data_IF_797949332069
#
_entry.id   IF_797949332069
#
_cell.length_a   1.000
_cell.length_b   1.000
_cell.length_c   1.000
_cell.angle_alpha   90.00
_cell.angle_beta   90.00
_cell.angle_gamma   90.00
#
_symmetry.space_group_name_H-M   'P 1'
#
loop_
_entity.id
_entity.type
_entity.pdbx_description
1 polymer ?
#
# COMPACT_ATOMS: atom_id res chain seq x y z
N UNK A 1 22.46 -9.86 -12.28
CA UNK A 1 21.73 -10.12 -11.93
C UNK A 1 20.34 -10.03 -12.30
N UNK A 2 19.59 -10.59 -12.49
CA UNK A 2 17.91 -10.48 -13.43
C UNK A 2 17.13 -9.83 -12.50
N UNK A 3 16.99 -8.71 -12.26
CA UNK A 3 15.76 -7.75 -11.18
C UNK A 3 14.41 -7.40 -11.53
N UNK A 4 13.61 -7.83 -10.73
CA UNK A 4 11.70 -7.47 -11.26
C UNK A 4 11.89 -6.48 -10.59
N UNK A 5 11.14 -5.52 -10.25
CA UNK A 5 10.01 -4.12 -10.19
C UNK A 5 8.94 -4.78 -10.04
N UNK A 6 8.13 -4.49 -9.28
CA UNK A 6 6.39 -4.88 -8.82
C UNK A 6 6.22 -3.62 -8.73
N UNK A 7 5.58 -2.97 -9.70
CA UNK A 7 4.44 -1.60 -9.22
C UNK A 7 5.04 -0.60 -10.93
N UNK A 8 3.99 0.25 -11.03
CA UNK A 8 3.92 1.29 -11.82
C UNK A 8 4.18 3.09 -11.81
N UNK A 9 4.50 2.77 -10.40
CA UNK A 9 4.28 5.10 -9.67
C UNK A 9 5.42 5.15 -9.86
N UNK A 10 6.31 6.68 -9.82
CA UNK A 10 6.87 7.58 -9.81
C UNK A 10 8.09 6.66 -8.74
N UNK A 11 7.54 6.42 -7.83
CA UNK A 11 8.61 5.71 -6.36
C UNK A 11 9.50 4.00 -7.26
N UNK A 12 8.84 3.37 -8.25
CA UNK A 12 9.06 2.19 -8.78
C UNK A 12 9.97 2.50 -9.59
N UNK A 13 9.64 3.71 -10.89
CA UNK A 13 10.82 4.12 -11.67
C UNK A 13 11.83 5.00 -11.07
N UNK A 14 11.72 5.59 -9.97
CA UNK A 14 13.02 6.08 -9.02
C UNK A 14 13.68 4.83 -8.79
N UNK A 15 13.14 4.18 -8.05
CA UNK A 15 13.52 2.20 -7.68
C UNK A 15 14.58 1.76 -8.81
N UNK A 16 13.21 1.59 -10.08
CA UNK A 16 13.87 0.74 -11.54
C UNK A 16 15.39 1.49 -11.81
N UNK A 17 15.49 3.14 -11.89
CA UNK A 17 16.08 4.17 -12.40
C UNK A 17 17.51 3.59 -11.69
N UNK A 18 17.88 3.35 -10.18
CA UNK A 18 18.92 3.42 -9.15
C UNK A 18 19.42 2.36 -9.28
N UNK A 19 18.55 0.97 -9.66
CA UNK A 19 18.73 -0.64 -9.89
C UNK A 19 19.67 -0.16 -11.07
N UNK A 20 19.03 0.02 -11.99
CA UNK A 20 20.09 0.20 -13.60
C UNK A 20 20.82 0.66 -13.36
N UNK A 21 21.79 1.42 -12.57
CA UNK A 21 23.35 2.03 -12.45
C UNK A 21 23.83 0.56 -11.73
N UNK A 22 23.30 0.23 -10.81
CA UNK A 22 24.20 -1.00 -10.21
C UNK A 22 25.19 -2.10 -11.26
N UNK A 23 26.25 -2.03 -11.48
CA UNK A 23 26.68 -3.15 -12.13
C UNK A 23 26.82 -4.62 -11.98
N UNK A 24 26.16 -4.59 -10.67
CA UNK A 24 25.10 -6.08 -10.76
C UNK A 24 24.01 -6.58 -11.43
N UNK A 25 23.21 -5.35 -11.76
CA UNK A 25 22.19 -5.17 -12.75
C UNK A 25 22.18 -5.50 -13.92
N UNK A 26 22.44 -6.96 -14.65
CA UNK A 26 22.33 -7.56 -15.82
C UNK A 26 20.96 -7.40 -16.71
N UNK A 27 20.00 -7.36 -15.93
CA UNK A 27 18.83 -7.35 -16.89
C UNK A 27 17.68 -6.49 -15.81
N UNK A 28 16.90 -6.04 -16.04
CA UNK A 28 15.77 -5.17 -15.28
C UNK A 28 14.62 -5.43 -15.96
N UNK A 29 13.49 -6.11 -14.90
CA UNK A 29 12.51 -6.15 -15.47
C UNK A 29 11.37 -5.65 -14.68
N UNK A 30 9.81 -5.02 -15.14
CA UNK A 30 8.80 -4.54 -14.01
C UNK A 30 7.76 -5.58 -14.38
N UNK A 31 6.84 -5.45 -13.59
CA UNK A 31 4.98 -5.82 -13.49
C UNK A 31 4.67 -4.78 -12.99
N UNK A 32 3.48 -4.22 -13.46
CA UNK A 32 2.74 -3.87 -15.04
C UNK A 32 4.66 -3.20 -15.43
N UNK A 33 4.96 -2.05 -14.83
CA UNK A 33 6.04 -0.99 -15.29
C UNK A 33 5.31 0.01 -15.84
N UNK A 34 5.72 1.20 -16.11
CA UNK A 34 5.55 2.49 -17.06
C UNK A 34 6.55 2.72 -18.16
N UNK A 35 6.22 3.68 -18.78
CA UNK A 35 6.78 4.27 -20.20
C UNK A 35 8.34 4.49 -19.61
N UNK A 36 8.77 5.45 -17.92
CA UNK A 36 9.72 5.63 -17.91
C UNK A 36 10.83 4.22 -17.20
N UNK A 37 10.20 3.51 -16.67
CA UNK A 37 10.66 1.75 -16.79
C UNK A 37 11.18 1.43 -18.33
N UNK A 38 10.10 1.31 -18.70
CA UNK A 38 10.05 1.07 -20.76
C UNK A 38 11.61 1.54 -20.79
N UNK A 39 11.87 2.46 -20.73
CA UNK A 39 13.38 3.34 -21.25
C UNK A 39 14.40 2.67 -20.86
N UNK A 40 14.53 2.29 -19.48
CA UNK A 40 15.81 1.63 -19.32
C UNK A 40 15.77 0.01 -19.02
N UNK A 41 14.56 -0.81 -18.73
CA UNK A 41 14.32 -2.04 -18.59
C UNK A 41 13.46 -2.65 -19.47
N UNK A 42 12.95 -3.77 -19.38
CA UNK A 42 11.71 -4.77 -19.92
C UNK A 42 10.39 -4.79 -19.44
N UNK A 43 8.92 -4.03 -19.64
CA UNK A 43 7.78 -3.99 -18.96
C UNK A 43 7.24 -5.11 -19.04
N UNK A 44 6.33 -5.98 -18.14
CA UNK A 44 5.40 -7.13 -19.12
C UNK A 44 4.14 -6.52 -18.13
N UNK A 45 3.26 -7.16 -19.06
CA UNK A 45 1.51 -6.81 -18.66
C UNK A 45 1.35 -7.81 -17.23
N UNK A 46 0.88 -7.54 -16.29
CA UNK A 46 0.31 -8.15 -15.17
C UNK A 46 -0.23 -6.94 -14.26
N UNK A 47 -1.24 -7.75 -13.34
CA UNK A 47 -1.72 -6.77 -12.18
C UNK A 47 -0.61 -7.06 -10.60
N UNK A 48 -0.67 -6.15 -10.14
CA UNK A 48 0.35 -6.15 -8.73
C UNK A 48 -0.27 -7.32 -7.52
N UNK A 49 -1.96 -7.41 -7.45
CA UNK A 49 -2.36 -8.71 -7.27
C UNK A 49 -2.56 -9.83 -7.46
N UNK A 50 -1.88 -10.43 -8.45
CA UNK A 50 -1.84 -11.43 -9.40
C UNK A 50 -0.51 -12.06 -8.99
N UNK A 51 -0.82 -12.50 -7.29
CA UNK A 51 0.45 -13.13 -6.59
C UNK A 51 1.17 -14.45 -7.28
N UNK A 52 0.61 -15.23 -7.97
CA UNK A 52 0.88 -16.62 -8.71
C UNK A 52 1.15 -15.82 -9.91
N UNK A 53 0.46 -15.51 -10.74
CA UNK A 53 1.33 -14.88 -11.77
C UNK A 53 2.94 -14.31 -12.01
N UNK A 54 3.00 -13.77 -10.74
CA UNK A 54 4.10 -12.82 -10.27
C UNK A 54 5.08 -13.69 -10.50
N UNK A 55 4.73 -14.99 -9.27
CA UNK A 55 5.66 -16.03 -8.70
C UNK A 55 6.15 -16.95 -10.04
N UNK A 56 4.85 -17.43 -10.98
CA UNK A 56 5.55 -17.96 -12.31
C UNK A 56 6.06 -17.32 -13.00
N UNK A 57 6.08 -16.09 -13.10
CA UNK A 57 6.81 -14.95 -13.82
C UNK A 57 8.47 -15.38 -13.82
N UNK A 58 8.75 -14.95 -11.82
CA UNK A 58 9.91 -14.96 -11.37
C UNK A 58 10.29 -16.45 -11.74
N UNK A 59 9.51 -17.49 -11.74
CA UNK A 59 10.02 -18.80 -11.69
C UNK A 59 11.05 -18.72 -13.38
N UNK A 60 9.92 -18.81 -14.26
CA UNK A 60 10.25 -18.84 -15.91
C UNK A 60 11.45 -18.19 -16.31
N UNK A 61 11.45 -16.64 -15.69
CA UNK A 61 12.68 -15.92 -16.50
C UNK A 61 13.58 -15.66 -15.24
N UNK A 62 13.67 -16.96 -14.12
CA UNK A 62 15.08 -17.07 -13.18
C UNK A 62 15.63 -15.72 -12.82
N UNK A 63 14.55 -14.89 -12.15
CA UNK A 63 15.00 -13.35 -11.43
C UNK A 63 15.56 -13.89 -10.28
N UNK A 64 16.71 -13.45 -9.87
CA UNK A 64 17.68 -13.11 -9.11
C UNK A 64 17.07 -12.50 -8.02
N UNK A 65 15.85 -11.30 -7.92
CA UNK A 65 16.06 -9.98 -7.06
C UNK A 65 14.65 -9.78 -6.76
N UNK A 66 13.47 -9.69 -6.63
CA UNK A 66 12.39 -8.65 -6.49
C UNK A 66 12.52 -7.58 -5.63
N UNK A 67 11.62 -6.46 -6.07
CA UNK A 67 11.50 -5.56 -5.24
C UNK A 67 10.05 -5.05 -5.58
N UNK A 68 9.70 -5.12 -4.13
CA UNK A 68 8.08 -4.97 -4.74
C UNK A 68 8.21 -3.19 -3.64
N UNK A 69 7.21 -2.30 -4.77
CA UNK A 69 6.95 -1.11 -4.46
C UNK A 69 5.70 -0.54 -4.13
N UNK A 70 5.04 -1.15 -4.58
CA UNK A 70 3.70 -0.81 -3.47
C UNK A 70 2.73 -1.67 -2.94
N UNK A 71 2.23 -1.02 -1.86
CA UNK A 71 1.75 -1.48 -0.49
C UNK A 71 0.40 -2.90 -0.76
N UNK A 72 -0.55 -2.60 -1.75
CA UNK A 72 -1.00 -3.46 -2.16
C UNK A 72 -0.52 -5.30 -1.86
N UNK A 73 0.14 -5.58 -3.28
CA UNK A 73 0.86 -6.87 -2.74
C UNK A 73 1.29 -7.12 -1.54
N UNK A 74 1.65 -6.53 -1.01
CA UNK A 74 2.79 -6.48 0.41
C UNK A 74 1.67 -6.90 1.35
N UNK A 75 0.67 -6.20 1.15
CA UNK A 75 -0.67 -6.85 2.46
C UNK A 75 -1.01 -7.70 1.82
N UNK A 76 -0.96 -8.52 0.68
CA UNK A 76 -1.98 -9.61 -0.11
C UNK A 76 -0.27 -10.85 0.39
N UNK A 77 0.63 -10.30 1.00
CA UNK A 77 1.89 -11.35 1.32
C UNK A 77 2.58 -12.29 -0.09
N UNK A 78 2.92 -10.96 -0.91
CA UNK A 78 4.23 -11.26 -2.19
C UNK A 78 4.94 -11.82 -1.56
N UNK A 79 5.80 -10.82 -0.77
CA UNK A 79 7.23 -10.83 0.07
C UNK A 79 7.15 -12.45 0.80
N UNK A 80 6.00 -12.87 1.45
CA UNK A 80 6.02 -14.31 2.02
C UNK A 80 5.78 -15.58 1.02
N UNK A 81 5.26 -15.50 -0.39
CA UNK A 81 5.17 -16.27 -1.45
C UNK A 81 6.38 -16.83 -2.04
N UNK A 82 7.25 -15.33 -2.57
CA UNK A 82 8.16 -15.63 -3.06
C UNK A 82 9.37 -16.14 -2.19
N UNK A 83 9.95 -15.26 -0.70
CA UNK A 83 10.42 -16.05 -0.05
C UNK A 83 10.21 -17.81 0.63
N UNK A 84 8.57 -18.07 0.15
CA UNK A 84 8.48 -19.70 0.80
C UNK A 84 8.88 -20.73 -0.09
N UNK A 85 8.71 -19.81 -1.72
CA UNK A 85 9.52 -20.51 -2.98
C UNK A 85 10.96 -20.12 -3.23
N UNK A 86 11.83 -19.46 -2.25
CA UNK A 86 13.15 -19.63 -2.29
C UNK A 86 13.40 -18.51 -2.93
N UNK A 87 12.71 -17.41 -3.33
CA UNK A 87 13.24 -16.20 -4.27
C UNK A 87 13.65 -15.53 -3.31
N UNK A 88 14.69 -14.21 -3.55
CA UNK A 88 15.20 -13.35 -3.05
C UNK A 88 14.17 -12.02 -2.94
N UNK A 89 13.68 -11.15 -1.68
CA UNK A 89 12.71 -9.91 -2.58
C UNK A 89 12.63 -9.21 -1.54
N UNK A 90 12.96 -7.81 -1.92
CA UNK A 90 12.56 -6.98 -1.26
C UNK A 90 11.56 -6.23 -0.48
N UNK A 91 10.95 -6.07 0.72
CA UNK A 91 9.58 -5.59 1.11
C UNK A 91 9.13 -6.51 2.24
N UNK A 92 8.32 -5.88 3.11
CA UNK A 92 8.25 -6.29 4.09
C UNK A 92 7.01 -7.60 4.30
N UNK A 93 7.14 -8.30 4.93
CA UNK A 93 5.69 -9.76 4.93
C UNK A 93 5.05 -8.81 5.16
N UNK A 94 3.78 -9.89 4.34
CA UNK A 94 2.73 -9.38 5.15
C UNK A 94 2.01 -9.19 6.95
N UNK A 95 2.85 -9.40 7.71
CA UNK A 95 2.59 -8.91 9.04
C UNK A 95 3.25 -7.88 9.60
N UNK A 96 4.03 -7.50 8.31
CA UNK A 96 4.43 -5.68 8.54
C UNK A 96 3.79 -5.25 7.53
N UNK A 97 3.51 -5.61 6.37
CA UNK A 97 2.74 -4.62 5.62
C UNK A 97 1.60 -4.02 5.99
N UNK A 98 1.08 -4.94 7.22
CA UNK A 98 -0.30 -4.21 7.78
C UNK A 98 -0.41 -3.06 8.36
N UNK A 99 1.14 -2.61 8.88
CA UNK A 99 1.15 -1.18 9.20
C UNK A 99 1.06 -0.42 8.50
N UNK A 100 0.50 -0.01 6.95
CA UNK A 100 0.60 0.68 6.05
C UNK A 100 -0.93 0.14 6.13
N UNK A 101 -1.58 -0.94 5.97
CA UNK A 101 -3.07 -2.06 5.27
C UNK A 101 -3.69 -1.42 6.47
N UNK A 102 -3.55 -0.96 7.18
CA UNK A 102 -4.72 -0.87 8.56
C UNK A 102 -3.88 0.35 9.50
N UNK A 103 -4.87 1.40 9.09
CA UNK A 103 -4.80 2.70 10.01
C UNK A 103 -5.41 2.51 11.28
N UNK A 104 -6.14 1.40 11.51
CA UNK A 104 -6.87 1.12 13.32
C UNK A 104 -5.17 0.46 13.44
N UNK A 105 -5.23 -0.45 13.42
CA UNK A 105 -3.94 -1.44 13.42
C UNK A 105 -2.80 -0.36 13.94
N UNK A 106 -2.09 0.17 12.73
CA UNK A 106 -0.97 1.33 12.86
C UNK A 106 -1.37 2.02 14.58
N UNK A 107 -2.75 2.64 14.61
CA UNK A 107 -2.77 3.04 16.11
C UNK A 107 -2.60 2.38 17.08
N UNK A 108 -3.35 1.15 16.82
CA UNK A 108 -3.01 0.34 18.30
C UNK A 108 -1.65 -0.22 18.48
N UNK A 109 -0.99 -0.11 17.36
CA UNK A 109 0.33 -0.45 17.42
C UNK A 109 1.25 0.74 18.25
N UNK A 110 0.76 1.90 17.92
CA UNK A 110 1.89 2.72 18.40
C UNK A 110 1.16 3.46 19.79
N UNK A 111 0.17 3.09 20.31
CA UNK A 111 -0.17 2.88 21.49
C UNK A 111 0.45 1.84 22.27
N UNK A 112 0.26 1.01 21.45
CA UNK A 112 1.13 -0.45 22.54
C UNK A 112 2.42 -0.01 22.62
N UNK A 113 3.45 0.21 21.85
CA UNK A 113 4.93 0.85 22.15
C UNK A 113 5.46 2.42 22.22
N UNK A 114 4.30 2.92 23.15
CA UNK A 114 4.14 4.58 22.97
C UNK A 114 5.31 5.11 22.14
N UNK A 115 4.57 4.97 20.49
CA UNK A 115 5.19 5.62 19.82
C UNK A 115 4.17 7.02 20.03
N UNK A 116 4.65 7.86 19.63
CA UNK A 116 4.11 9.60 19.40
C UNK A 116 3.01 9.78 18.08
N UNK A 117 1.73 9.98 18.49
CA UNK A 117 0.72 9.99 17.18
C UNK A 117 -0.06 10.92 18.00
N UNK A 118 -1.16 11.45 17.30
CA UNK A 118 -2.51 12.62 17.32
C UNK A 118 -3.61 11.31 18.13
N UNK A 119 -4.23 12.07 18.66
CA UNK A 119 -5.27 11.68 19.42
C UNK A 119 -6.10 10.77 18.04
N UNK A 120 -6.52 10.00 18.32
CA UNK A 120 -8.09 9.40 17.36
C UNK A 120 -9.05 8.18 18.08
N UNK A 121 -9.76 8.03 17.51
CA UNK A 121 -10.96 6.84 17.75
C UNK A 121 -11.77 6.26 16.23
N UNK A 122 -11.55 4.95 16.57
CA UNK A 122 -12.32 4.22 16.20
C UNK A 122 -13.68 3.82 16.12
N UNK A 123 -14.24 4.23 14.83
CA UNK A 123 -15.50 3.80 14.84
C UNK A 123 -15.96 2.54 13.70
N UNK A 124 -17.04 1.88 14.36
CA UNK A 124 -17.46 1.09 12.95
C UNK A 124 -19.14 1.35 12.37
N UNK A 125 -19.75 2.07 12.75
CA UNK A 125 -20.73 2.60 12.79
C UNK A 125 -20.83 4.12 12.56
N UNK A 126 -21.85 4.56 12.30
CA UNK A 126 -22.33 5.87 11.59
C UNK A 126 -22.81 6.69 13.10
N UNK A 127 -23.23 5.73 13.85
CA UNK A 127 -23.77 6.55 15.36
C UNK A 127 -22.29 6.69 16.25
N UNK A 128 -21.61 5.71 16.01
CA UNK A 128 -20.29 5.54 16.99
C UNK A 128 -19.68 6.79 16.57
N UNK A 129 -19.36 7.14 15.15
CA UNK A 129 -18.33 8.09 14.84
C UNK A 129 -18.86 9.52 15.00
N UNK A 130 -20.27 9.37 14.96
CA UNK A 130 -21.00 11.11 15.27
C UNK A 130 -20.65 10.89 16.88
N UNK A 131 -20.84 10.10 17.47
CA UNK A 131 -20.86 10.36 19.12
C UNK A 131 -18.95 10.93 19.28
N UNK A 132 -18.35 9.95 18.33
CA UNK A 132 -16.81 10.27 18.59
C UNK A 132 -16.36 11.90 17.97
N UNK A 133 -17.19 12.66 17.10
CA UNK A 133 -16.75 13.72 16.73
C UNK A 133 -16.84 14.95 18.49
N UNK A 134 -17.38 14.44 18.93
CA UNK A 134 -17.53 15.26 20.28
C UNK A 134 -16.53 15.47 21.50
N UNK A 135 -15.33 14.88 20.91
CA UNK A 135 -14.11 14.43 21.39
C UNK A 135 -12.97 15.27 20.86
N UNK A 136 -13.45 15.65 19.60
CA UNK A 136 -12.33 16.59 19.03
C UNK A 136 -12.96 17.80 18.77
N UNK A 137 -11.93 18.84 18.63
CA UNK A 137 -12.18 20.46 17.86
C UNK A 137 -11.87 19.75 16.72
N UNK A 138 -12.27 20.97 15.61
CA UNK A 138 -12.09 21.84 14.21
C UNK A 138 -10.79 22.48 14.41
N UNK A 139 -10.46 21.89 12.95
CA UNK A 139 -10.45 20.72 11.95
C UNK A 139 -10.01 19.46 12.51
N UNK A 140 -10.96 18.36 11.85
CA UNK A 140 -10.85 17.06 12.11
C UNK A 140 -10.42 16.14 11.00
N UNK A 141 -9.75 15.15 11.10
CA UNK A 141 -9.47 14.40 10.09
C UNK A 141 -10.01 13.09 9.85
N UNK A 142 -11.16 13.06 9.14
CA UNK A 142 -11.63 11.68 9.19
C UNK A 142 -10.80 10.69 8.06
N UNK A 143 -10.98 9.31 8.46
CA UNK A 143 -10.25 8.41 7.91
C UNK A 143 -10.90 7.28 7.01
N UNK A 144 -11.29 6.43 6.25
CA UNK A 144 -11.48 4.89 6.33
C UNK A 144 -10.11 4.39 6.77
N UNK A 145 -10.68 3.20 7.42
CA UNK A 145 -9.73 2.17 7.11
C UNK A 145 -9.65 1.00 6.02
N UNK A 146 -7.61 0.51 6.15
CA UNK A 146 -7.97 -0.29 5.02
C UNK A 146 -6.94 1.15 3.49
N UNK A 147 -6.76 0.20 2.57
CA UNK A 147 -5.95 0.81 1.25
C UNK A 147 -6.56 1.64 0.60
N UNK A 148 -6.95 2.89 0.23
CA UNK A 148 -8.31 3.65 0.22
C UNK A 148 -7.31 4.76 -1.61
N UNK A 149 -6.18 4.35 -1.80
CA UNK A 149 -5.44 4.79 -2.74
C UNK A 149 -5.35 7.03 -2.55
N UNK A 150 -5.31 7.41 -1.39
CA UNK A 150 -5.00 8.51 -0.94
C UNK A 150 -6.59 9.15 -0.99
N UNK A 151 -7.58 8.33 -1.90
CA UNK A 151 -9.34 8.72 -1.44
C UNK A 151 -9.84 8.51 -0.03
N UNK A 152 -9.48 7.92 1.08
CA UNK A 152 -10.28 7.36 2.13
C UNK A 152 -9.83 8.79 3.52
N UNK A 153 -9.32 9.78 2.84
CA UNK A 153 -8.63 11.09 4.07
C UNK A 153 -9.33 12.31 3.90
N UNK A 154 -10.36 12.99 4.72
CA UNK A 154 -10.82 13.80 4.53
C UNK A 154 -10.55 14.62 6.10
N UNK A 155 -10.09 16.26 5.87
CA UNK A 155 -9.81 16.87 6.34
C UNK A 155 -11.11 17.94 6.66
N UNK A 156 -12.15 17.49 7.49
CA UNK A 156 -13.29 18.73 7.97
C UNK A 156 -13.46 19.89 8.91
N UNK A 157 -13.43 20.77 8.12
CA UNK A 157 -13.19 22.32 8.80
C UNK A 157 -14.67 22.45 9.72
N UNK A 158 -15.43 21.70 9.81
CA UNK A 158 -16.61 21.68 10.23
C UNK A 158 -17.59 20.53 10.88
N UNK A 159 -18.43 20.70 11.58
CA UNK A 159 -19.09 19.69 12.19
C UNK A 159 -20.08 19.06 10.90
N UNK A 160 -20.79 19.98 10.11
CA UNK A 160 -21.46 19.73 9.05
C UNK A 160 -20.71 18.80 7.61
N UNK A 161 -19.32 19.63 7.45
CA UNK A 161 -18.42 18.51 6.57
C UNK A 161 -17.70 17.47 7.22
N UNK A 162 -17.64 16.70 8.69
CA UNK A 162 -17.46 15.42 9.25
C UNK A 162 -18.67 14.76 9.33
N UNK A 163 -20.11 14.92 9.51
CA UNK A 163 -20.93 14.10 9.32
C UNK A 163 -21.23 14.02 7.75
N UNK A 164 -21.64 15.22 7.17
CA UNK A 164 -21.39 14.20 5.01
C UNK A 164 -20.25 13.18 5.30
N UNK A 165 -18.98 13.42 5.31
CA UNK A 165 -17.60 12.58 5.12
C UNK A 165 -18.32 10.93 5.68
N UNK A 166 -18.59 11.02 7.03
CA UNK A 166 -19.09 9.95 7.34
C UNK A 166 -20.28 9.49 6.93
N UNK A 167 -21.22 9.97 6.57
CA UNK A 167 -22.42 9.32 6.11
C UNK A 167 -22.11 8.70 4.47
N UNK A 168 -20.99 9.61 3.92
CA UNK A 168 -20.61 9.11 2.48
C UNK A 168 -19.88 7.82 2.59
N UNK A 169 -18.73 7.63 3.85
CA UNK A 169 -17.97 6.43 4.13
C UNK A 169 -18.72 5.60 4.73
N UNK A 170 -19.60 5.27 5.60
CA UNK A 170 -20.19 4.40 6.71
C UNK A 170 -21.56 4.34 6.31
N UNK A 171 -22.08 4.50 5.26
CA UNK A 171 -23.72 4.40 5.16
C UNK A 171 -23.81 4.67 3.49
N UNK A 172 -23.05 5.29 2.85
CA UNK A 172 -23.36 5.52 1.47
C UNK A 172 -22.65 4.72 0.85
N UNK A 173 -21.41 4.17 1.40
CA UNK A 173 -20.01 3.74 0.97
C UNK A 173 -19.53 3.44 0.03
N UNK A 174 -19.15 4.72 -0.08
CA UNK A 174 -18.74 5.53 -1.03
C UNK A 174 -17.29 4.87 -1.36
N UNK A 175 -16.59 4.04 -0.95
CA UNK A 175 -15.23 3.84 -0.74
C UNK A 175 -14.75 2.23 -1.20
N UNK A 176 -16.02 1.24 -0.88
CA UNK A 176 -16.50 -0.28 -1.59
C UNK A 176 -15.61 -0.62 -2.46
N UNK A 177 -15.26 -0.03 -3.30
CA UNK A 177 -14.24 -0.72 -4.15
C UNK A 177 -13.17 0.22 -4.27
N UNK A 178 -12.65 0.71 -3.26
CA UNK A 178 -11.46 1.69 -3.31
C UNK A 178 -10.00 0.53 -2.27
#
# INVERSE_FOLDING_TARGET
>A
MKVLVIGSGGRENAIAYQLKKSPLVTELHAIPGNPGIAEIGVCHPGSVEDLEGILKFVNENKIDFTVVGPEVPLCLGLADLLEANGHKVFGPKKAGAILEGSKAYSKEFMARHNIPTAKYIEANSYQKAVEALKEFDYPVVVKADGLAAGKGVVSCQSGEEALKTLKDFLVDKALDNA
#
